data_IF_690741290072
#
_entry.id   IF_690741290072
#
_cell.length_a   1.000
_cell.length_b   1.000
_cell.length_c   1.000
_cell.angle_alpha   90.00
_cell.angle_beta   90.00
_cell.angle_gamma   90.00
#
_symmetry.space_group_name_H-M   'P 1'
#
loop_
_entity.id
_entity.type
_entity.pdbx_description
1 polymer ?
#
# COMPACT_ATOMS: atom_id res chain seq x y z
N UNK A 1 5.59 7.98 18.93
CA UNK A 1 4.41 7.82 17.65
C UNK A 1 3.21 8.60 17.62
N UNK A 2 3.02 9.37 16.42
CA UNK A 2 1.60 10.38 16.76
C UNK A 2 0.51 9.41 16.38
N UNK A 3 -0.50 10.02 16.53
CA UNK A 3 -1.70 9.08 15.98
C UNK A 3 -1.73 9.01 14.35
N UNK A 4 -1.21 9.98 14.16
CA UNK A 4 -1.03 9.77 12.27
C UNK A 4 -0.38 8.99 11.63
N UNK A 5 0.87 8.89 12.22
CA UNK A 5 1.96 7.79 12.44
C UNK A 5 1.79 6.45 13.02
N UNK A 6 0.41 6.26 13.66
CA UNK A 6 -0.17 4.94 13.87
C UNK A 6 -0.95 4.77 13.05
N UNK A 7 -1.53 5.33 12.37
CA UNK A 7 -2.98 4.89 10.85
C UNK A 7 -1.75 4.20 9.76
N UNK A 8 -0.73 5.43 9.34
CA UNK A 8 0.09 5.64 8.54
C UNK A 8 0.44 4.07 8.42
N UNK A 9 1.46 3.83 10.05
CA UNK A 9 2.03 2.38 9.81
C UNK A 9 0.56 1.30 9.73
N UNK A 10 -0.19 1.25 10.06
CA UNK A 10 -1.16 0.23 9.82
C UNK A 10 -1.58 -0.07 8.65
N UNK A 11 -1.51 1.56 7.57
CA UNK A 11 -2.16 0.99 6.07
C UNK A 11 -0.67 0.63 5.50
N UNK A 12 0.43 0.84 5.94
CA UNK A 12 1.96 0.26 4.95
C UNK A 12 1.73 -1.11 5.83
N UNK A 13 1.96 -1.45 6.79
CA UNK A 13 1.60 -3.00 7.47
C UNK A 13 1.09 -4.21 6.35
N UNK A 14 -0.13 -3.28 5.93
CA UNK A 14 -1.41 -3.78 4.94
C UNK A 14 -1.21 -4.18 3.61
N UNK A 15 0.11 -3.09 3.32
CA UNK A 15 0.14 -3.09 1.88
C UNK A 15 1.49 -4.17 1.71
N UNK A 16 2.13 -4.41 2.73
CA UNK A 16 3.32 -5.20 2.77
C UNK A 16 2.79 -6.65 3.20
N UNK A 17 1.89 -7.01 4.10
CA UNK A 17 1.04 -8.31 3.64
C UNK A 17 0.02 -8.53 2.62
N UNK A 18 -0.34 -7.70 1.50
CA UNK A 18 -0.73 -8.22 0.05
C UNK A 18 -0.11 -7.96 -0.91
N UNK A 19 1.37 -7.24 -0.54
CA UNK A 19 2.27 -6.95 -1.75
C UNK A 19 3.88 -7.49 -1.12
N UNK A 20 4.38 -8.20 0.01
CA UNK A 20 5.46 -8.06 0.30
C UNK A 20 6.85 -7.76 -0.59
N UNK A 21 6.49 -8.43 -1.72
CA UNK A 21 7.69 -8.13 -2.61
C UNK A 21 7.50 -6.56 -3.48
N UNK A 22 6.35 -6.07 -3.31
CA UNK A 22 6.50 -4.46 -3.52
C UNK A 22 6.63 -3.39 -2.45
N UNK A 23 6.13 -3.74 -1.27
CA UNK A 23 6.23 -3.18 -0.09
C UNK A 23 7.72 -3.65 0.92
N UNK A 24 8.52 -2.98 1.49
CA UNK A 24 9.08 -2.99 2.41
C UNK A 24 9.39 -1.91 3.60
N UNK A 25 9.31 -2.56 4.56
CA UNK A 25 8.74 -1.62 5.83
C UNK A 25 10.31 -1.12 6.02
N UNK A 26 11.35 -1.98 6.28
CA UNK A 26 12.40 -1.67 6.43
C UNK A 26 13.90 -0.99 5.50
N UNK A 27 13.71 -1.09 3.90
CA UNK A 27 14.03 -0.88 2.94
C UNK A 27 13.10 -0.01 1.54
N UNK A 28 12.50 1.04 1.57
CA UNK A 28 11.60 1.67 1.33
C UNK A 28 11.70 1.60 -0.48
N UNK A 29 11.52 0.58 -1.03
CA UNK A 29 11.86 1.06 -2.25
C UNK A 29 11.40 1.98 -3.11
N UNK A 30 11.71 2.57 -4.38
CA UNK A 30 10.97 3.54 -5.54
C UNK A 30 10.10 2.62 -5.48
N UNK A 31 9.19 2.89 -5.53
CA UNK A 31 7.74 2.96 -6.00
C UNK A 31 7.49 3.39 -7.90
N UNK A 32 7.62 2.23 -8.78
CA UNK A 32 7.07 2.73 -10.33
C UNK A 32 6.16 3.37 -9.86
N UNK A 33 6.25 4.28 -11.06
CA UNK A 33 4.97 5.61 -10.78
C UNK A 33 3.45 4.92 -11.43
N UNK A 34 3.82 4.29 -11.66
CA UNK A 34 2.25 3.33 -12.27
C UNK A 34 1.43 1.93 -11.72
N UNK A 35 2.35 1.56 -10.64
CA UNK A 35 1.64 0.78 -9.36
C UNK A 35 0.45 1.13 -8.65
N UNK A 36 -0.24 1.96 -8.67
CA UNK A 36 -1.50 1.96 -7.78
C UNK A 36 -2.40 1.52 -9.10
N UNK A 37 -2.43 1.68 -9.93
CA UNK A 37 -3.36 1.24 -11.35
C UNK A 37 -3.15 -0.37 -11.55
N UNK A 38 -1.83 -0.92 -11.37
CA UNK A 38 -1.73 -2.64 -11.75
C UNK A 38 -2.04 -2.89 -10.40
N UNK A 39 -1.92 -2.25 -9.23
CA UNK A 39 -2.61 -2.75 -7.36
C UNK A 39 -3.81 -2.49 -7.81
N UNK A 40 -4.62 -1.63 -8.51
CA UNK A 40 -6.03 -2.02 -8.04
C UNK A 40 -6.52 -3.38 -9.02
N UNK A 41 -5.58 -3.44 -10.21
CA UNK A 41 -6.13 -4.43 -11.18
C UNK A 41 -5.90 -5.87 -10.43
N UNK A 42 -5.02 -5.89 -9.50
CA UNK A 42 -4.41 -6.89 -8.91
C UNK A 42 -5.81 -7.38 -7.74
N UNK A 43 -6.12 -6.47 -6.82
CA UNK A 43 -6.75 -6.50 -6.14
C UNK A 43 -8.16 -6.94 -6.95
N UNK A 44 -9.13 -6.19 -7.88
CA UNK A 44 -10.11 -7.14 -8.79
C UNK A 44 -10.00 -8.12 -9.46
N UNK A 45 -8.42 -8.58 -9.25
CA UNK A 45 -8.34 -9.78 -9.87
C UNK A 45 -8.43 -11.03 -8.66
N UNK A 46 -7.67 -10.27 -7.67
CA UNK A 46 -7.50 -11.45 -6.38
C UNK A 46 -9.39 -11.44 -5.36
N UNK A 47 -10.34 -9.91 -5.82
CA UNK A 47 -11.17 -10.13 -5.32
C UNK A 47 -10.68 -9.68 -3.66
N UNK A 48 -10.18 -8.62 -3.58
CA UNK A 48 -9.30 -8.64 -2.28
C UNK A 48 -10.58 -6.97 -1.73
N UNK A 49 -10.60 -7.80 -0.67
CA UNK A 49 -11.41 -6.38 0.22
C UNK A 49 -10.84 -4.61 0.36
N UNK A 50 -10.22 -4.77 -0.32
CA UNK A 50 -9.36 -3.32 -0.38
C UNK A 50 -10.07 -2.01 -1.38
N UNK A 51 -10.70 -0.71 -1.06
CA UNK A 51 -10.95 0.08 -1.54
C UNK A 51 -10.13 0.65 -2.17
N UNK A 52 -10.42 1.28 -3.19
CA UNK A 52 -9.31 2.07 -4.55
C UNK A 52 -8.67 3.20 -3.88
N UNK A 53 -9.78 3.80 -3.33
CA UNK A 53 -9.36 5.01 -2.31
C UNK A 53 -8.65 4.66 -1.19
N UNK A 54 -8.68 3.58 -0.27
CA UNK A 54 -7.88 3.50 0.77
C UNK A 54 -6.28 3.33 0.31
N UNK A 55 -6.05 2.49 -0.97
CA UNK A 55 -4.60 1.62 -1.69
C UNK A 55 -3.99 3.27 -1.64
N UNK A 56 -4.99 4.38 -2.76
CA UNK A 56 -4.10 5.73 -3.20
C UNK A 56 -3.36 6.34 -2.31
N UNK A 57 -4.63 6.59 -0.63
CA UNK A 57 -3.57 7.13 0.38
C UNK A 57 -2.74 6.19 1.51
N UNK A 58 -2.90 5.02 1.38
CA UNK A 58 -1.67 3.87 1.63
C UNK A 58 0.06 3.84 0.68
N UNK A 59 -0.46 4.08 -0.36
CA UNK A 59 0.78 4.16 -1.11
C UNK A 59 1.00 5.72 -1.36
N UNK A 60 0.40 6.81 -1.09
CA UNK A 60 0.96 8.15 -0.83
C UNK A 60 1.24 8.60 0.23
N UNK A 61 1.09 7.31 1.53
CA UNK A 61 1.33 7.29 2.42
C UNK A 61 2.83 6.90 2.85
N UNK A 62 3.33 6.37 2.01
CA UNK A 62 4.50 5.47 1.63
C UNK A 62 5.58 5.89 1.30
N UNK A 63 5.17 7.12 0.06
CA UNK A 63 6.08 8.28 -0.65
C UNK A 63 6.53 9.19 -0.13
#
# INVERSE_FOLDING_TARGET
MTKRQRKNRKRINRLVELWPELFNREKPQPLKVEIPDDLIQDIAIRELAFGAGALRAAVASYV
#
